data_IF_471440371428
#
_entry.id   IF_471440371428
#
_cell.length_a   1.000
_cell.length_b   1.000
_cell.length_c   1.000
_cell.angle_alpha   90.00
_cell.angle_beta   90.00
_cell.angle_gamma   90.00
#
_symmetry.space_group_name_H-M   'P 1'
#
loop_
_entity.id
_entity.type
_entity.pdbx_description
1 polymer ?
#
# COMPACT_ATOMS: atom_id res chain seq x y z
N UNK A 1 9.93 7.43 20.12
CA UNK A 1 10.16 7.06 19.07
C UNK A 1 9.32 7.01 18.19
N UNK A 2 9.26 7.79 17.17
CA UNK A 2 8.05 8.10 15.86
C UNK A 2 7.88 6.08 15.46
N UNK A 3 7.11 6.12 14.80
CA UNK A 3 6.33 4.91 14.52
C UNK A 3 6.87 4.21 12.91
N UNK A 4 7.25 3.17 12.77
CA UNK A 4 7.20 3.43 10.94
C UNK A 4 5.68 2.54 10.96
N UNK A 5 5.75 2.76 9.70
CA UNK A 5 4.60 3.00 8.93
C UNK A 5 4.77 2.05 7.59
N UNK A 6 4.18 1.20 7.10
CA UNK A 6 4.43 0.57 5.74
C UNK A 6 2.92 0.78 4.95
N UNK A 7 3.30 1.45 3.43
CA UNK A 7 1.96 1.18 2.57
C UNK A 7 2.48 -0.11 1.39
N UNK A 8 1.54 -1.06 1.45
CA UNK A 8 1.85 -1.79 0.20
C UNK A 8 0.48 -2.06 -0.80
N UNK A 9 1.25 -1.41 -2.25
CA UNK A 9 0.53 -1.08 -3.06
C UNK A 9 0.40 -2.11 -4.55
N UNK A 10 -1.10 -2.58 -4.91
CA UNK A 10 -1.19 -3.57 -5.41
C UNK A 10 -1.10 -2.96 -7.02
N UNK A 11 -0.83 -3.85 -8.32
CA UNK A 11 -0.51 -3.51 -9.45
C UNK A 11 -1.90 -3.92 -10.23
N UNK A 12 -1.38 -3.62 -11.54
CA UNK A 12 -2.58 -4.09 -12.55
C UNK A 12 -3.23 -5.46 -12.36
N UNK A 13 -4.82 -5.42 -12.39
CA UNK A 13 -5.67 -6.39 -12.08
C UNK A 13 -5.38 -7.14 -10.74
N UNK A 14 -4.87 -6.69 -9.81
CA UNK A 14 -4.87 -7.15 -8.29
C UNK A 14 -5.63 -6.10 -7.76
N UNK A 15 -5.89 -6.69 -6.07
CA UNK A 15 -6.31 -6.26 -5.03
C UNK A 15 -5.76 -6.17 -3.97
N UNK A 16 -6.00 -6.12 -2.67
CA UNK A 16 -5.86 -5.85 -1.65
C UNK A 16 -5.39 -7.33 -0.68
N UNK A 17 -6.23 -8.36 -1.05
CA UNK A 17 -6.29 -9.65 -0.94
C UNK A 17 -5.32 -10.63 -2.03
N UNK A 18 -5.01 -9.83 -2.92
CA UNK A 18 -4.16 -11.02 -3.36
C UNK A 18 -2.48 -11.17 -2.94
N UNK A 19 -2.32 -12.26 -3.74
CA UNK A 19 -0.46 -12.53 -3.95
C UNK A 19 -0.31 -12.74 -2.29
N UNK A 20 0.75 -11.48 -1.71
CA UNK A 20 1.84 -11.77 -1.03
C UNK A 20 1.22 -10.47 -0.05
N UNK A 21 0.33 -9.91 -0.03
CA UNK A 21 0.44 -8.38 0.77
C UNK A 21 -0.07 -8.55 2.01
N UNK A 22 -1.33 -9.54 2.29
CA UNK A 22 -1.83 -9.99 3.48
C UNK A 22 -0.87 -10.52 4.44
N UNK A 23 0.19 -11.48 4.02
CA UNK A 23 1.06 -12.35 4.31
C UNK A 23 2.33 -11.21 4.98
N UNK A 24 2.58 -10.06 3.86
CA UNK A 24 3.46 -9.49 4.65
C UNK A 24 2.63 -8.44 5.32
N UNK A 25 1.72 -7.79 5.31
CA UNK A 25 0.92 -6.97 6.75
C UNK A 25 0.71 -7.80 7.83
N UNK A 26 1.05 -8.90 7.75
CA UNK A 26 0.92 -10.10 8.95
C UNK A 26 2.08 -10.38 9.46
N UNK A 27 3.33 -9.89 8.60
CA UNK A 27 4.98 -10.27 8.98
C UNK A 27 5.25 -9.13 9.84
N UNK A 28 4.83 -7.72 9.40
CA UNK A 28 5.35 -6.51 9.84
C UNK A 28 4.31 -6.35 11.33
N UNK A 29 3.26 -6.84 11.64
CA UNK A 29 2.46 -6.81 12.60
C UNK A 29 3.14 -7.54 13.90
N UNK A 30 3.51 -9.04 13.02
CA UNK A 30 4.43 -9.17 14.66
C UNK A 30 5.89 -8.71 15.18
N UNK A 31 5.98 -7.70 14.41
CA UNK A 31 7.35 -6.75 14.81
C UNK A 31 7.01 -5.73 15.01
N UNK A 32 6.05 -5.57 15.53
CA UNK A 32 4.87 -4.07 15.76
C UNK A 32 5.34 -3.05 14.92
N UNK A 33 5.50 -3.59 13.34
CA UNK A 33 5.01 -2.00 12.48
C UNK A 33 3.85 -2.12 11.87
N UNK A 34 3.20 -1.27 11.72
CA UNK A 34 1.70 -0.92 11.11
C UNK A 34 1.80 -0.95 9.71
N UNK A 35 0.94 -1.71 8.87
CA UNK A 35 1.14 -1.67 7.76
C UNK A 35 -0.37 -1.91 7.02
N UNK A 36 -0.67 -0.92 5.83
CA UNK A 36 -1.61 -0.41 5.04
C UNK A 36 -1.67 -0.99 3.72
N UNK A 37 -2.82 -1.30 3.38
CA UNK A 37 -2.96 -1.83 1.51
C UNK A 37 -3.93 -1.31 1.29
N UNK A 38 -3.63 0.04 0.70
CA UNK A 38 -4.99 0.67 -0.32
C UNK A 38 -5.46 0.39 -1.25
N UNK A 39 -6.86 -0.05 -1.28
CA UNK A 39 -7.40 -0.42 -2.47
C UNK A 39 -7.20 0.39 -3.23
N UNK A 40 -6.36 0.28 -4.66
CA UNK A 40 -6.83 1.01 -5.99
C UNK A 40 -7.92 0.98 -7.06
N UNK A 41 -8.79 2.09 -7.10
CA UNK A 41 -10.46 1.75 -7.96
C UNK A 41 -9.61 0.85 -9.30
N UNK A 42 -10.36 0.36 -9.74
CA UNK A 42 -10.49 -0.23 -10.94
C UNK A 42 -9.12 -0.93 -11.61
N UNK A 43 -8.55 -2.14 -11.63
CA UNK A 43 -7.20 -2.56 -11.41
C UNK A 43 -7.54 -2.90 -12.67
N UNK A 44 -8.25 -3.42 -13.53
CA UNK A 44 -7.99 -3.77 -14.66
C UNK A 44 -8.14 -2.32 -15.71
N UNK A 45 -8.51 -1.78 -15.28
CA UNK A 45 -8.62 -0.21 -15.90
C UNK A 45 -8.03 0.97 -15.76
N UNK A 46 -6.79 0.79 -15.47
CA UNK A 46 -6.36 2.08 -13.90
C UNK A 46 -6.26 3.27 -14.68
N UNK A 47 -6.65 4.04 -13.74
CA UNK A 47 -6.56 5.58 -14.52
C UNK A 47 -5.16 5.77 -13.14
N UNK A 48 -4.22 6.62 -13.86
CA UNK A 48 -2.92 7.29 -13.13
C UNK A 48 -3.61 8.29 -12.35
N UNK A 49 -4.46 9.17 -12.45
CA UNK A 49 -4.53 10.10 -11.79
C UNK A 49 -5.81 9.78 -10.89
N UNK A 50 -6.55 8.91 -10.81
CA UNK A 50 -7.70 8.03 -9.45
C UNK A 50 -6.35 7.58 -8.58
N UNK A 51 -5.60 6.93 -9.21
CA UNK A 51 -4.47 5.78 -8.19
C UNK A 51 -3.94 6.74 -7.43
N UNK A 52 -3.22 7.94 -8.12
CA UNK A 52 -2.80 8.75 -7.52
C UNK A 52 -3.32 10.10 -6.20
N UNK A 53 -4.33 9.90 -6.84
CA UNK A 53 -5.47 10.75 -6.07
C UNK A 53 -5.35 9.75 -4.41
N UNK A 54 -6.27 8.57 -4.86
CA UNK A 54 -6.15 7.49 -3.59
C UNK A 54 -4.98 7.34 -2.63
N UNK A 55 -4.24 6.92 -3.29
CA UNK A 55 -2.98 6.75 -2.53
C UNK A 55 -2.40 8.30 -1.58
N UNK A 56 -2.37 9.83 -2.26
CA UNK A 56 -2.44 10.76 -1.49
C UNK A 56 -3.61 11.04 -0.03
N UNK A 57 -4.65 10.35 -0.96
CA UNK A 57 -5.48 10.29 0.32
C UNK A 57 -5.42 9.21 1.48
N UNK A 58 -4.85 8.16 1.27
CA UNK A 58 -4.32 7.19 2.23
C UNK A 58 -3.61 7.27 2.93
N UNK A 59 -2.16 7.73 1.98
CA UNK A 59 -0.72 8.40 2.75
C UNK A 59 -0.94 9.94 3.15
N UNK A 60 -1.71 10.25 3.91
CA UNK A 60 -1.72 11.45 4.51
C UNK A 60 -0.48 11.98 4.91
N UNK A 61 0.56 11.60 5.39
CA UNK A 61 1.83 11.67 5.54
C UNK A 61 2.99 10.66 5.19
N UNK A 62 4.05 11.58 4.37
CA UNK A 62 5.08 10.59 4.03
C UNK A 62 6.43 11.83 4.59
N UNK A 63 7.11 10.99 5.22
CA UNK A 63 8.21 11.36 6.30
C UNK A 63 9.51 10.37 6.45
N UNK A 64 10.21 10.41 6.93
CA UNK A 64 11.30 8.99 6.77
C UNK A 64 10.79 8.08 7.42
N UNK A 65 9.75 7.74 8.46
CA UNK A 65 9.28 6.80 9.11
C UNK A 65 8.17 6.49 7.86
N UNK A 66 7.94 6.64 6.93
CA UNK A 66 6.80 5.66 5.83
C UNK A 66 7.63 5.31 5.21
N UNK A 67 6.98 4.47 4.51
CA UNK A 67 7.71 3.18 3.81
C UNK A 67 6.56 2.48 2.92
N UNK A 68 6.86 2.69 1.62
CA UNK A 68 6.08 2.29 0.73
C UNK A 68 6.52 0.91 -0.41
N UNK A 69 5.82 0.10 -0.26
CA UNK A 69 6.10 -1.60 -0.84
C UNK A 69 5.33 -1.44 -1.98
N UNK A 70 6.24 -1.31 -3.47
CA UNK A 70 5.03 -1.20 -4.81
C UNK A 70 5.61 -2.84 -5.71
N UNK A 71 3.98 -2.99 -6.16
CA UNK A 71 4.40 -4.48 -6.79
C UNK A 71 3.62 -3.85 -8.15
N UNK A 72 4.71 -4.19 -9.14
CA UNK A 72 4.65 -4.00 -11.04
C UNK A 72 4.23 -2.86 -11.07
N UNK A 73 2.96 -2.60 -11.42
CA UNK A 73 2.12 -1.16 -11.82
C UNK A 73 2.35 0.11 -10.72
N UNK A 74 2.31 -0.93 -9.45
CA UNK A 74 2.09 0.26 -8.61
C UNK A 74 3.43 1.06 -7.94
#
# INVERSE_FOLDING_TARGET
>A
MKKVQVFIVHGFMASPDDHWFSWLKLELAKRNIEADIPLLPDSGTPSAEVWQQTLSESINRLDENVFVVAHSLG
#
